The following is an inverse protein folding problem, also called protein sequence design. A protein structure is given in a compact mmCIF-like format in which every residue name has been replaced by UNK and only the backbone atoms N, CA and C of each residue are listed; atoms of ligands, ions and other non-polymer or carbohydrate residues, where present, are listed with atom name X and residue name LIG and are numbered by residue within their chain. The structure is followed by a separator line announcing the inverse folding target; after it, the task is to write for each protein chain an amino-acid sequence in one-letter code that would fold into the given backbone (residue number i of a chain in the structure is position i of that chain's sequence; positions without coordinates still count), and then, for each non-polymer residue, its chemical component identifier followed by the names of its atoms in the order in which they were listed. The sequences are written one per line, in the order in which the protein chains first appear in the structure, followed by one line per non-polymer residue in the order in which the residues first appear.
data_IF_010015862444
#
_entry.id   IF_010015862444
#
_cell.length_a   1.000
_cell.length_b   1.000
_cell.length_c   1.000
_cell.angle_alpha   90.00
_cell.angle_beta   90.00
_cell.angle_gamma   90.00
#
_symmetry.space_group_name_H-M   'P 1'
#
loop_
_entity.id
_entity.type
_entity.pdbx_description
1 polymer ?
#
# COMPACT_ATOMS: atom_id res chain seq x y z
N UNK A 1 2.82 -16.42 19.68
CA UNK A 1 3.30 -18.14 18.84
C UNK A 1 3.66 -17.80 17.27
N UNK A 2 5.02 -18.15 17.78
CA UNK A 2 5.99 -17.45 15.67
C UNK A 2 5.09 -17.91 14.87
N UNK A 3 4.85 -17.22 13.77
CA UNK A 3 3.96 -17.44 12.45
C UNK A 3 5.64 -17.94 12.05
N UNK A 4 5.70 -19.05 11.58
CA UNK A 4 6.79 -20.30 10.71
C UNK A 4 6.59 -19.49 9.47
N UNK A 5 7.70 -19.87 8.77
CA UNK A 5 7.66 -19.21 7.45
C UNK A 5 6.83 -20.15 6.45
N UNK A 6 5.28 -19.20 6.08
CA UNK A 6 4.32 -20.41 5.80
C UNK A 6 4.82 -20.75 4.05
N UNK A 7 5.00 -21.99 4.16
CA UNK A 7 5.23 -22.59 2.66
C UNK A 7 4.68 -22.37 1.12
N UNK A 8 5.09 -21.83 0.38
CA UNK A 8 4.20 -21.53 -0.60
C UNK A 8 4.35 -20.27 -1.18
N UNK A 9 5.91 -19.68 -0.96
CA UNK A 9 6.35 -18.76 -1.82
C UNK A 9 7.66 -18.99 -2.84
N UNK A 10 7.69 -19.91 -2.90
CA UNK A 10 8.83 -20.29 -3.50
C UNK A 10 8.98 -19.47 -5.21
N UNK A 11 10.41 -19.15 -4.90
CA UNK A 11 10.88 -17.35 -5.41
C UNK A 11 10.82 -17.65 -7.09
N UNK A 12 11.47 -19.01 -7.50
CA UNK A 12 11.63 -19.23 -8.92
C UNK A 12 9.85 -19.81 -9.47
N UNK A 13 9.29 -19.81 -8.70
CA UNK A 13 7.67 -20.38 -8.68
C UNK A 13 6.46 -19.21 -9.78
N UNK A 14 7.24 -18.29 -9.14
CA UNK A 14 6.65 -16.70 -9.95
C UNK A 14 7.31 -16.44 -11.49
N UNK A 15 8.71 -16.64 -11.75
CA UNK A 15 9.20 -16.33 -12.92
C UNK A 15 8.67 -17.36 -14.11
N UNK A 16 9.06 -19.22 -13.48
CA UNK A 16 8.31 -19.80 -14.63
C UNK A 16 6.72 -19.72 -14.44
N UNK A 17 6.06 -19.24 -13.97
CA UNK A 17 4.67 -19.15 -14.10
C UNK A 17 4.49 -17.38 -15.27
N UNK A 18 5.26 -16.71 -15.12
CA UNK A 18 5.25 -15.73 -15.73
C UNK A 18 5.60 -16.04 -17.41
N UNK A 19 6.62 -16.81 -17.18
CA UNK A 19 7.23 -17.41 -18.41
C UNK A 19 6.39 -18.03 -19.27
N UNK A 20 5.69 -18.88 -18.54
CA UNK A 20 4.47 -20.34 -19.01
C UNK A 20 3.81 -19.04 -19.74
N UNK A 21 3.09 -17.90 -19.04
CA UNK A 21 1.59 -17.44 -19.22
C UNK A 21 2.11 -16.47 -20.30
N UNK A 22 3.28 -15.81 -20.44
CA UNK A 22 3.88 -14.78 -21.52
C UNK A 22 3.34 -15.30 -22.92
N UNK A 23 2.76 -16.58 -23.69
CA UNK A 23 2.13 -16.29 -24.54
C UNK A 23 0.92 -16.08 -24.68
N UNK A 24 0.26 -16.17 -23.58
CA UNK A 24 -1.24 -16.28 -23.44
C UNK A 24 -1.85 -14.51 -23.44
N UNK A 25 -0.13 -14.23 -22.27
CA UNK A 25 -0.32 -12.54 -22.78
C UNK A 25 0.10 -12.07 -23.93
N UNK A 26 0.67 -12.63 -24.36
CA UNK A 26 0.35 -11.57 -25.89
C UNK A 26 -0.43 -12.00 -26.72
N UNK A 27 -1.00 -13.02 -26.80
CA UNK A 27 -2.15 -13.11 -27.34
C UNK A 27 -3.13 -11.70 -26.77
N UNK A 28 -3.78 -11.93 -25.51
CA UNK A 28 -4.46 -11.12 -25.05
C UNK A 28 -4.19 -9.94 -25.63
N UNK A 29 -3.24 -8.94 -25.90
CA UNK A 29 -2.67 -7.88 -25.81
C UNK A 29 -3.49 -6.97 -26.80
N UNK A 30 -3.83 -7.92 -27.93
CA UNK A 30 -4.50 -7.74 -29.50
C UNK A 30 -5.84 -7.13 -28.87
N UNK A 31 -6.94 -7.96 -27.73
CA UNK A 31 -8.08 -7.46 -27.41
C UNK A 31 -7.51 -6.54 -26.33
N UNK A 32 -6.84 -6.08 -26.00
CA UNK A 32 -6.77 -5.08 -25.02
C UNK A 32 -6.94 -3.46 -25.45
N UNK A 33 -8.33 -3.16 -24.84
CA UNK A 33 -9.13 -1.90 -25.28
C UNK A 33 -8.16 -0.60 -24.22
N UNK A 34 -8.28 0.88 -24.67
CA UNK A 34 -7.82 1.54 -24.25
C UNK A 34 -9.02 1.95 -22.91
N UNK A 35 -8.65 1.88 -21.99
CA UNK A 35 -10.17 2.26 -20.58
C UNK A 35 -9.34 3.42 -20.02
N UNK A 36 -8.30 3.68 -20.02
CA UNK A 36 -7.80 4.88 -19.28
C UNK A 36 -8.05 4.85 -17.79
N UNK A 37 -7.72 3.35 -17.23
CA UNK A 37 -8.09 2.78 -15.93
C UNK A 37 -6.27 3.00 -15.21
N UNK A 38 -6.31 3.17 -14.24
CA UNK A 38 -5.42 3.31 -12.92
C UNK A 38 -5.60 2.07 -12.30
N UNK A 39 -4.34 1.22 -12.00
CA UNK A 39 -4.08 0.25 -11.22
C UNK A 39 -3.56 0.33 -10.36
N UNK A 40 -3.49 0.63 -8.84
CA UNK A 40 -1.88 1.22 -7.92
C UNK A 40 -1.78 -0.44 -6.99
N UNK A 41 -0.88 -0.85 -7.19
CA UNK A 41 -0.70 -1.64 -6.41
C UNK A 41 0.40 -1.38 -5.43
N UNK A 42 -0.31 -1.70 -3.68
CA UNK A 42 0.27 -0.87 -2.45
C UNK A 42 -0.43 -2.06 -1.27
N UNK A 43 0.34 -3.29 -0.51
CA UNK A 43 -0.14 -3.75 -0.48
C UNK A 43 0.40 -3.82 1.03
N UNK A 44 1.27 -2.69 1.45
CA UNK A 44 1.78 -2.58 2.77
C UNK A 44 1.13 -1.68 3.32
N UNK A 45 1.56 -1.71 4.67
CA UNK A 45 0.77 -1.11 6.02
C UNK A 45 0.20 0.09 6.09
N UNK A 46 -0.51 0.54 7.14
CA UNK A 46 -1.20 1.93 7.36
C UNK A 46 -0.07 3.25 6.72
N UNK A 47 0.90 3.28 7.30
CA UNK A 47 1.92 4.01 6.92
C UNK A 47 2.57 4.55 5.89
N UNK A 48 2.46 3.35 5.08
CA UNK A 48 2.93 3.47 3.53
C UNK A 48 1.42 3.72 2.91
N UNK A 49 0.21 3.28 3.36
CA UNK A 49 -0.78 3.62 2.81
C UNK A 49 -1.69 5.17 2.55
N UNK A 50 -1.20 6.00 3.96
CA UNK A 50 -0.85 7.52 3.85
C UNK A 50 0.06 8.09 2.51
N UNK A 51 1.44 7.15 2.59
CA UNK A 51 2.16 7.78 1.47
C UNK A 51 1.91 7.76 0.27
N UNK A 52 0.26 6.97 -0.20
CA UNK A 52 -0.06 6.93 -1.44
C UNK A 52 -0.85 7.87 -1.86
N UNK A 53 -1.37 8.39 -0.67
CA UNK A 53 -2.54 9.10 -0.86
C UNK A 53 -2.76 10.49 -1.61
N UNK A 54 -1.20 10.95 -1.88
CA UNK A 54 -1.22 12.22 -2.75
C UNK A 54 -0.98 11.72 -4.14
N UNK A 55 0.06 10.59 -4.42
CA UNK A 55 -0.43 10.00 -5.79
C UNK A 55 -1.73 9.41 -6.19
N UNK A 56 -2.61 9.18 -5.09
CA UNK A 56 -3.91 8.72 -5.95
C UNK A 56 -4.97 10.09 -5.78
N UNK A 57 -4.61 11.04 -5.02
CA UNK A 57 -5.00 12.54 -5.72
C UNK A 57 -4.73 12.87 -6.75
N UNK A 58 -3.12 12.96 -7.37
CA UNK A 58 -3.22 13.02 -8.88
C UNK A 58 -3.30 12.51 -9.97
N UNK A 59 -3.97 10.90 -9.52
CA UNK A 59 -4.56 10.15 -10.49
C UNK A 59 -6.20 10.39 -10.50
N UNK A 60 -6.79 10.97 -9.70
CA UNK A 60 -8.09 10.72 -9.60
C UNK A 60 -8.40 9.44 -9.02
N UNK A 61 -9.74 8.80 -9.97
CA UNK A 61 -10.00 7.65 -9.44
C UNK A 61 -9.42 6.91 -10.11
N UNK A 62 -9.06 5.57 -9.17
CA UNK A 62 -8.34 4.92 -9.20
C UNK A 62 -8.74 3.34 -8.29
N UNK A 63 -8.52 2.28 -9.72
CA UNK A 63 -8.45 0.78 -8.97
C UNK A 63 -7.39 0.68 -7.92
N UNK A 64 -7.42 -0.66 -6.80
CA UNK A 64 -5.70 -0.65 -5.94
C UNK A 64 -6.25 -2.00 -5.58
N UNK A 65 -4.68 -2.36 -5.68
CA UNK A 65 -4.98 -4.17 -4.89
C UNK A 65 -3.70 -3.71 -3.62
N UNK A 66 -4.63 -3.74 -2.35
CA UNK A 66 -3.75 -3.07 -1.60
C UNK A 66 -4.19 -4.79 -0.03
N UNK A 67 -3.64 -4.30 0.99
CA UNK A 67 -4.32 -5.17 2.15
C UNK A 67 -5.35 -4.49 3.10
N UNK A 68 -6.11 -6.31 3.71
CA UNK A 68 -7.24 -5.79 4.44
C UNK A 68 -6.62 -5.00 5.68
N UNK A 69 -5.25 -4.40 6.08
CA UNK A 69 -4.72 -3.72 7.26
C UNK A 69 -4.93 -2.08 7.08
N UNK A 70 -4.94 -1.96 5.85
CA UNK A 70 -5.52 -0.42 5.48
C UNK A 70 -7.25 -0.44 4.83
N UNK A 71 -8.09 -1.45 5.20
CA UNK A 71 -9.33 -1.53 4.61
C UNK A 71 -10.36 0.03 4.91
N UNK A 72 -10.21 -0.32 6.21
CA UNK A 72 -10.59 0.74 6.79
C UNK A 72 -10.85 2.15 6.68
N UNK A 73 -9.71 2.51 6.25
CA UNK A 73 -9.25 3.80 5.05
C UNK A 73 -9.41 3.45 4.08
N UNK A 74 -9.82 2.62 3.18
CA UNK A 74 -9.36 2.73 2.11
C UNK A 74 -10.78 2.65 1.27
N UNK A 75 -11.71 1.67 2.13
CA UNK A 75 -13.26 2.17 1.87
C UNK A 75 -13.83 3.24 2.51
N UNK A 76 -13.15 4.51 2.59
CA UNK A 76 -13.49 5.73 2.95
C UNK A 76 -13.23 6.81 2.36
N UNK A 77 -11.95 6.23 1.34
CA UNK A 77 -11.23 7.19 0.68
C UNK A 77 -12.12 7.17 -1.17
N UNK A 78 -12.83 8.76 -1.39
CA UNK A 78 -12.89 8.64 -2.87
C UNK A 78 -12.54 8.59 -4.22
N UNK A 79 -11.00 8.75 -3.55
CA UNK A 79 -9.90 8.78 -4.88
C UNK A 79 -10.20 7.13 -5.70
N UNK A 80 -10.38 5.89 -4.74
CA UNK A 80 -10.64 4.59 -4.78
C UNK A 80 -12.08 4.52 -5.40
N UNK A 81 -12.29 3.21 -6.67
CA UNK A 81 -12.97 2.87 -7.19
C UNK A 81 -13.58 1.67 -6.88
N UNK A 82 -12.35 0.45 -7.31
CA UNK A 82 -12.65 -0.82 -7.06
C UNK A 82 -11.73 -1.18 -5.99
N UNK A 83 -11.79 -1.63 -4.97
CA UNK A 83 -10.64 -2.76 -4.50
C UNK A 83 -10.11 -3.86 -4.25
N UNK A 84 -9.14 -4.48 -4.59
CA UNK A 84 -8.82 -5.89 -4.60
C UNK A 84 -8.21 -6.22 -3.00
N UNK A 85 -8.19 -7.06 -2.09
CA UNK A 85 -7.58 -7.70 -1.41
C UNK A 85 -6.40 -8.34 -1.77
N UNK A 86 -4.97 -8.27 -1.35
CA UNK A 86 -4.14 -9.26 -1.79
C UNK A 86 -4.04 -10.63 -0.85
N UNK A 87 -5.17 -10.39 0.66
CA UNK A 87 -4.64 -11.60 0.97
C UNK A 87 -5.69 -12.52 0.37
N UNK A 88 -7.02 -12.28 -0.19
CA UNK A 88 -7.55 -13.29 -0.99
C UNK A 88 -7.06 -14.04 -1.88
N UNK A 89 -5.78 -13.59 -2.35
CA UNK A 89 -5.15 -14.30 -3.30
C UNK A 89 -3.70 -14.69 -2.90
N UNK A 90 -3.24 -14.50 -1.78
CA UNK A 90 -1.96 -14.96 -1.13
C UNK A 90 -1.96 -16.59 -1.26
N UNK A 91 -3.39 -17.76 -0.76
CA UNK A 91 -2.83 -18.70 -0.60
C UNK A 91 -3.71 -19.23 -2.03
N UNK A 92 -2.90 -20.20 -2.59
CA UNK A 92 -3.43 -20.86 -3.65
C UNK A 92 -2.90 -20.47 -5.12
N UNK A 93 -2.31 -21.25 -5.96
CA UNK A 93 -2.15 -20.73 -7.67
C UNK A 93 -3.02 -20.76 -8.21
N UNK A 94 -4.60 -21.12 -7.89
CA UNK A 94 -5.90 -20.95 -8.84
C UNK A 94 -5.88 -19.75 -8.45
N UNK A 95 -5.90 -19.14 -7.60
CA UNK A 95 -6.81 -17.76 -6.75
C UNK A 95 -5.88 -16.40 -7.64
N UNK A 96 -4.46 -16.80 -7.34
CA UNK A 96 -3.31 -15.86 -8.22
C UNK A 96 -3.58 -15.82 -9.90
N UNK A 97 -3.99 -17.16 -10.36
CA UNK A 97 -4.00 -17.12 -11.26
C UNK A 97 -5.36 -16.22 -12.38
N UNK A 98 -6.42 -16.47 -11.47
CA UNK A 98 -7.65 -15.89 -11.56
C UNK A 98 -7.99 -14.51 -11.45
N UNK A 99 -7.38 -13.73 -10.26
CA UNK A 99 -6.81 -12.51 -10.14
C UNK A 99 -5.89 -12.45 -11.14
N UNK A 100 -4.93 -12.44 -12.09
CA UNK A 100 -4.23 -12.20 -13.10
C UNK A 100 -5.21 -11.81 -14.43
N UNK A 101 -6.21 -12.85 -14.60
CA UNK A 101 -6.80 -12.92 -15.44
C UNK A 101 -7.88 -11.85 -15.25
N UNK A 102 -8.32 -11.44 -13.98
CA UNK A 102 -9.16 -9.87 -14.04
C UNK A 102 -8.73 -9.07 -13.84
N UNK A 103 -7.39 -8.77 -14.00
CA UNK A 103 -6.49 -7.34 -14.34
C UNK A 103 -6.05 -7.73 -15.70
N UNK A 104 -5.89 -8.36 -16.73
CA UNK A 104 -4.83 -8.44 -17.35
C UNK A 104 -4.56 -7.39 -18.62
N UNK A 105 -6.17 -7.28 -18.77
CA UNK A 105 -6.25 -6.15 -19.67
C UNK A 105 -7.20 -5.17 -19.79
N UNK A 106 -7.55 -5.13 -18.19
CA UNK A 106 -8.51 -3.69 -17.41
C UNK A 106 -7.88 -2.48 -17.30
N UNK A 107 -6.41 -2.34 -17.21
CA UNK A 107 -5.71 -1.24 -16.88
C UNK A 107 -5.26 -0.65 -17.78
N UNK A 108 -4.82 0.61 -18.66
CA UNK A 108 -4.14 1.15 -19.24
C UNK A 108 -2.60 1.55 -18.57
N UNK A 109 -2.68 2.40 -17.38
CA UNK A 109 -1.94 2.42 -16.33
C UNK A 109 -1.74 1.36 -15.19
N UNK A 110 -0.52 1.11 -14.83
CA UNK A 110 -0.38 0.59 -13.76
C UNK A 110 0.90 1.03 -12.52
N UNK A 111 0.77 1.23 -11.56
CA UNK A 111 1.81 1.72 -10.71
C UNK A 111 1.85 0.94 -9.54
N UNK A 112 2.99 -0.04 -9.46
CA UNK A 112 3.69 -0.83 -8.66
C UNK A 112 4.64 0.01 -7.96
N UNK A 113 4.01 0.16 -6.29
CA UNK A 113 4.34 0.69 -5.34
C UNK A 113 4.93 -0.09 -3.93
N UNK A 114 4.51 -1.18 -3.70
CA UNK A 114 5.35 -2.50 -3.36
C UNK A 114 5.68 -3.31 -3.74
N UNK A 115 7.00 -3.58 -4.10
CA UNK A 115 7.49 -4.35 -5.10
C UNK A 115 7.63 -6.28 -4.41
N UNK A 116 7.17 -6.54 -3.72
CA UNK A 116 7.26 -8.10 -3.69
C UNK A 116 7.09 -9.17 -4.80
N UNK A 117 7.38 -10.29 -4.73
CA UNK A 117 7.56 -10.95 -5.64
C UNK A 117 5.82 -11.24 -6.09
N UNK A 118 4.97 -11.69 -5.54
CA UNK A 118 3.68 -12.12 -5.68
C UNK A 118 3.34 -10.39 -6.47
N UNK A 119 3.28 -9.07 -6.01
CA UNK A 119 3.33 -8.22 -6.44
C UNK A 119 3.76 -7.70 -8.27
N UNK A 120 5.07 -8.19 -7.84
CA UNK A 120 5.78 -7.70 -9.36
C UNK A 120 5.34 -9.17 -10.22
N UNK A 121 5.08 -10.05 -10.32
CA UNK A 121 4.59 -11.33 -10.99
C UNK A 121 2.90 -10.54 -11.48
N UNK A 122 2.10 -10.40 -10.87
CA UNK A 122 0.70 -9.79 -11.08
C UNK A 122 0.89 -8.61 -12.00
N UNK A 123 1.70 -7.48 -11.81
CA UNK A 123 1.58 -6.18 -12.01
C UNK A 123 2.67 -6.27 -13.35
N UNK A 124 3.11 -7.35 -13.77
CA UNK A 124 4.00 -7.88 -15.10
C UNK A 124 3.75 -8.20 -15.77
N UNK A 125 2.08 -9.34 -15.70
CA UNK A 125 1.05 -10.22 -16.30
C UNK A 125 0.29 -9.58 -17.18
N UNK A 126 -0.18 -8.01 -16.37
CA UNK A 126 -1.02 -7.29 -17.23
C UNK A 126 -0.24 -6.25 -17.97
N UNK A 127 -1.07 -6.17 -19.15
CA UNK A 127 -0.75 -5.81 -20.60
C UNK A 127 -1.39 -4.23 -20.49
N UNK A 128 -1.49 -3.27 -19.90
CA UNK A 128 -1.12 -2.42 -20.04
C UNK A 128 -0.44 -1.24 -20.34
N UNK A 129 -0.21 -0.23 -21.31
CA UNK A 129 0.68 0.27 -21.80
C UNK A 129 1.63 1.20 -20.66
N UNK A 130 1.26 1.97 -20.14
CA UNK A 130 1.86 2.47 -19.20
C UNK A 130 2.10 1.59 -17.47
N UNK A 131 3.95 1.12 -17.40
CA UNK A 131 3.06 0.63 -15.93
C UNK A 131 4.89 1.57 -15.49
N UNK A 132 4.66 1.88 -14.23
CA UNK A 132 5.08 2.47 -13.58
C UNK A 132 5.55 1.42 -12.21
N UNK A 133 7.60 1.12 -12.27
CA UNK A 133 7.34 0.31 -10.85
C UNK A 133 8.34 0.97 -10.09
N UNK A 134 7.99 0.82 -8.65
CA UNK A 134 9.22 1.41 -7.66
C UNK A 134 10.19 -0.12 -7.25
N UNK A 135 11.59 0.25 -7.26
CA UNK A 135 12.40 -0.20 -7.61
C UNK A 135 13.01 -0.42 -6.05
N UNK A 136 13.26 -1.20 -5.04
CA UNK A 136 13.95 -1.09 -3.66
C UNK A 136 15.54 -1.41 -3.93
N UNK A 137 16.06 -0.90 -3.03
CA UNK A 137 17.44 -1.75 -3.00
C UNK A 137 17.56 -2.78 -2.57
N UNK A 138 16.72 -3.21 -1.96
CA UNK A 138 16.99 -5.12 -1.74
C UNK A 138 16.55 -5.84 -2.58
N UNK A 139 16.32 -5.56 -4.09
CA UNK A 139 15.93 -6.10 -5.28
C UNK A 139 16.51 -7.12 -5.49
N UNK A 140 16.06 -8.51 -5.88
CA UNK A 140 17.24 -10.08 -5.95
C UNK A 140 16.95 -9.64 -7.75
N UNK A 141 18.28 -10.21 -7.90
CA UNK A 141 18.72 -10.15 -9.60
C UNK A 141 17.45 -11.12 -10.61
N UNK A 142 16.75 -12.01 -9.93
CA UNK A 142 15.51 -12.82 -10.89
C UNK A 142 14.49 -11.73 -10.28
N UNK A 143 14.15 -11.12 -9.79
CA UNK A 143 12.77 -9.87 -10.10
C UNK A 143 13.67 -9.05 -12.01
N UNK A 144 14.62 -9.00 -11.92
CA UNK A 144 15.01 -9.43 -13.39
C UNK A 144 13.62 -9.26 -14.47
N UNK A 145 13.27 -10.21 -14.27
CA UNK A 145 12.19 -10.09 -15.62
C UNK A 145 11.14 -9.09 -15.53
N UNK A 146 10.68 -9.36 -14.32
CA UNK A 146 9.29 -8.10 -14.14
C UNK A 146 9.34 -6.94 -14.96
N UNK A 147 10.70 -6.48 -14.57
CA UNK A 147 10.90 -5.41 -14.56
C UNK A 147 11.39 -5.01 -16.05
N UNK A 148 11.54 -5.51 -16.79
CA UNK A 148 11.56 -5.77 -18.19
C UNK A 148 9.93 -5.38 -18.83
N UNK A 149 9.09 -5.81 -17.95
CA UNK A 149 7.73 -5.35 -18.58
C UNK A 149 7.70 -3.48 -18.28
N UNK A 150 8.25 -3.04 -17.01
CA UNK A 150 8.11 -1.69 -17.01
C UNK A 150 8.58 -0.34 -17.71
N UNK A 151 7.46 0.12 -18.11
CA UNK A 151 7.67 1.40 -18.68
C UNK A 151 8.23 2.39 -18.36
N UNK A 152 8.59 2.21 -17.10
CA UNK A 152 9.38 3.13 -15.94
C UNK A 152 9.30 2.54 -14.75
N UNK A 153 10.92 3.22 -14.36
CA UNK A 153 11.67 2.84 -12.84
C UNK A 153 11.57 3.56 -11.92
N UNK A 154 11.48 3.60 -10.58
CA UNK A 154 11.91 4.82 -10.34
C UNK A 154 12.69 3.93 -8.78
N UNK A 155 14.27 4.42 -8.68
CA UNK A 155 14.65 3.75 -7.28
C UNK A 155 14.80 4.43 -6.20
N UNK A 156 13.99 2.98 -5.35
CA UNK A 156 14.18 3.77 -3.85
C UNK A 156 15.24 3.36 -2.73
N UNK A 157 16.08 4.34 -3.10
CA UNK A 157 17.21 4.18 -1.82
C UNK A 157 16.88 4.46 -0.50
N UNK A 158 18.04 3.87 0.28
CA UNK A 158 17.69 4.37 1.77
C UNK A 158 17.40 5.29 2.34
N UNK A 159 18.01 5.96 1.77
CA UNK A 159 18.13 7.72 2.30
C UNK A 159 16.49 8.76 1.65
N UNK A 160 16.08 8.05 0.52
CA UNK A 160 15.34 8.36 -0.21
C UNK A 160 13.85 8.77 0.84
N UNK A 161 12.93 9.96 0.43
CA UNK A 161 11.82 10.47 0.69
C UNK A 161 10.91 8.99 0.37
N UNK A 162 10.04 8.08 1.06
CA UNK A 162 9.42 7.22 0.29
C UNK A 162 8.02 7.79 -0.35
N UNK A 163 7.57 9.02 0.13
CA UNK A 163 6.08 9.72 -0.48
C UNK A 163 6.86 10.39 -1.98
N UNK A 164 7.75 10.46 -1.92
CA UNK A 164 8.58 11.36 -2.88
C UNK A 164 8.36 10.53 -4.45
N UNK A 165 9.09 9.09 -3.85
CA UNK A 165 9.26 8.56 -4.87
C UNK A 165 8.32 7.44 -5.58
N UNK A 166 6.87 7.65 -4.99
CA UNK A 166 5.49 7.44 -5.47
C UNK A 166 4.61 8.38 -6.02
N UNK A 167 5.32 9.32 -5.87
CA UNK A 167 4.30 10.48 -6.53
C UNK A 167 5.54 10.57 -7.40
N UNK A 168 6.95 10.55 -8.07
CA UNK A 168 7.84 10.22 -9.06
C UNK A 168 7.04 8.69 -10.07
N UNK A 169 6.69 7.99 -9.55
CA UNK A 169 5.94 7.18 -10.47
C UNK A 169 5.12 7.45 -11.65
N UNK A 170 4.30 8.40 -11.25
CA UNK A 170 3.16 9.19 -12.19
C UNK A 170 4.36 10.21 -12.67
N UNK A 171 5.04 11.29 -12.19
CA UNK A 171 5.41 12.58 -12.91
C UNK A 171 6.80 12.38 -12.07
N UNK A 172 8.44 12.53 -12.93
CA UNK A 172 9.59 13.01 -12.49
C UNK A 172 9.42 13.76 -11.77
N UNK A 173 8.98 15.26 -11.90
CA UNK A 173 8.87 16.49 -11.49
C UNK A 173 8.43 16.37 -10.28
N UNK A 174 7.99 15.19 -9.61
CA UNK A 174 6.69 15.53 -8.50
C UNK A 174 7.79 15.75 -7.47
N UNK A 175 7.39 16.68 -6.17
CA UNK A 175 8.25 16.62 -5.05
C UNK A 175 7.12 16.23 -4.07
N UNK A 176 7.50 16.19 -2.97
CA UNK A 176 6.47 15.78 -1.71
C UNK A 176 5.76 17.33 -1.40
N UNK A 177 5.90 18.39 -1.90
CA UNK A 177 4.78 19.19 -1.45
C UNK A 177 3.83 19.30 -3.19
N UNK A 178 3.95 18.67 -3.95
CA UNK A 178 3.14 19.05 -5.16
C UNK A 178 1.58 18.42 -4.56
N UNK A 179 1.69 17.66 -3.85
CA UNK A 179 0.51 17.26 -3.30
C UNK A 179 0.42 17.03 -2.17
N UNK A 180 -0.70 17.28 -1.13
CA UNK A 180 -0.69 17.22 0.30
C UNK A 180 -1.19 15.54 0.93
N UNK A 181 -0.90 15.30 2.09
CA UNK A 181 -1.02 13.91 2.42
C UNK A 181 -2.44 13.70 3.22
N UNK A 182 -3.08 12.73 3.38
CA UNK A 182 -4.01 12.33 3.70
C UNK A 182 -4.23 11.32 4.73
N UNK A 183 -5.57 11.19 5.46
CA UNK A 183 -5.89 9.81 5.92
C UNK A 183 -6.78 9.25 4.83
N UNK A 184 -8.42 10.33 4.41
CA UNK A 184 -8.94 10.01 3.30
C UNK A 184 -9.49 10.93 2.51
N UNK A 185 -10.05 11.00 1.55
CA UNK A 185 -10.28 12.25 0.70
C UNK A 185 -11.69 11.75 0.08
N UNK A 186 -12.63 12.59 0.88
CA UNK A 186 -12.89 13.72 1.92
C UNK A 186 -12.14 13.17 3.29
N UNK A 187 -11.47 14.01 4.22
CA UNK A 187 -11.23 13.18 5.30
C UNK A 187 -12.75 12.74 6.01
N UNK A 188 -12.88 11.48 6.20
CA UNK A 188 -13.28 10.84 7.04
C UNK A 188 -13.50 10.73 8.30
N UNK A 189 -15.22 11.75 9.17
CA UNK A 189 -14.91 11.92 10.39
C UNK A 189 -16.19 11.16 10.95
N UNK A 190 -16.05 10.28 12.21
CA UNK A 190 -17.29 9.90 12.74
C UNK A 190 -18.66 10.73 12.93
N UNK A 191 -19.78 10.71 12.76
CA UNK A 191 -20.55 11.56 12.91
C UNK A 191 -20.45 11.79 14.31
N UNK A 192 -20.73 11.24 15.28
CA UNK A 192 -20.82 11.09 16.31
C UNK A 192 -19.34 10.26 17.45
N UNK A 193 -18.66 11.13 17.66
CA UNK A 193 -17.98 10.34 18.75
C UNK A 193 -18.49 10.07 20.23
N UNK A 194 -17.43 8.90 20.85
CA UNK A 194 -18.05 8.14 21.67
C UNK A 194 -17.86 9.17 22.87
N UNK A 195 -18.99 8.77 24.05
CA UNK A 195 -19.47 9.83 25.07
C UNK A 195 -17.92 10.14 26.26
N UNK A 196 -17.31 8.74 26.07
CA UNK A 196 -15.89 9.08 26.92
C UNK A 196 -14.82 10.05 25.87
N UNK A 197 -15.25 10.15 24.71
CA UNK A 197 -14.00 11.55 23.99
C UNK A 197 -14.75 12.98 24.66
N UNK A 198 -16.08 12.61 24.65
CA UNK A 198 -16.80 13.96 24.18
C UNK A 198 -16.77 14.64 25.85
N UNK A 199 -17.84 14.06 26.68
CA UNK A 199 -17.55 14.49 27.78
C UNK A 199 -16.57 14.23 29.13
N UNK A 200 -15.69 13.77 28.46
CA UNK A 200 -14.55 13.87 28.81
C UNK A 200 -13.51 15.13 29.73
N UNK A 201 -13.80 15.29 31.02
CA UNK A 201 -13.44 16.81 31.64
C UNK A 201 -11.75 16.91 31.20
N UNK A 202 -11.37 18.22 31.37
CA UNK A 202 -10.50 18.90 30.70
C UNK A 202 -9.58 18.62 29.56
N UNK A 203 -8.43 18.36 29.73
CA UNK A 203 -7.27 18.61 28.53
C UNK A 203 -7.22 17.08 27.81
N UNK A 204 -8.12 16.48 26.50
CA UNK A 204 -7.95 14.96 26.35
C UNK A 204 -6.78 14.66 25.30
N UNK A 205 -6.19 13.81 25.55
CA UNK A 205 -4.88 13.65 25.01
C UNK A 205 -4.92 12.06 24.50
N UNK A 206 -5.10 11.72 23.47
CA UNK A 206 -4.70 10.69 22.34
C UNK A 206 -3.14 10.72 22.10
N UNK A 207 -3.11 9.10 22.83
CA UNK A 207 -1.69 8.31 22.45
C UNK A 207 -1.60 6.73 21.42
N UNK A 208 -0.90 6.87 20.59
CA UNK A 208 -0.64 5.83 20.07
C UNK A 208 1.04 5.39 20.77
N UNK A 209 0.19 3.73 21.77
CA UNK A 209 1.63 3.42 22.28
C UNK A 209 2.21 2.28 21.81
N UNK A 210 1.89 1.89 20.50
CA UNK A 210 2.77 0.71 20.40
C UNK A 210 3.51 1.30 19.18
N UNK A 211 4.37 0.76 18.70
CA UNK A 211 4.66 0.54 16.76
C UNK A 211 4.92 -0.99 16.32
N UNK A 212 4.85 -1.29 15.14
CA UNK A 212 5.06 -2.34 14.59
C UNK A 212 6.65 -3.05 15.14
N UNK A 213 7.30 -2.17 15.39
CA UNK A 213 8.96 -2.37 15.25
C UNK A 213 9.19 -2.06 17.03
N UNK A 214 10.09 -2.84 17.55
CA UNK A 214 10.46 -2.39 18.86
C UNK A 214 11.17 -1.20 18.75
N UNK A 215 11.90 -0.63 18.29
CA UNK A 215 12.94 0.08 17.58
C UNK A 215 12.34 1.37 17.35
N UNK A 216 10.44 1.76 17.10
CA UNK A 216 10.07 3.16 16.98
C UNK A 216 9.31 3.00 18.57
N UNK A 217 9.51 1.70 19.54
CA UNK A 217 7.96 1.79 19.94
C UNK A 217 8.53 2.90 21.60
N UNK A 218 8.02 3.68 22.34
CA UNK A 218 8.67 4.79 23.44
C UNK A 218 8.60 3.50 24.36
N UNK A 219 9.67 3.76 25.06
CA UNK A 219 10.03 3.03 26.46
C UNK A 219 8.76 3.36 27.62
N UNK A 220 8.11 2.25 28.64
CA UNK A 220 7.41 2.57 29.14
C UNK A 220 8.04 3.42 30.45
N UNK A 221 9.37 3.75 30.78
CA UNK A 221 9.76 4.57 31.62
C UNK A 221 9.56 6.02 31.31
N UNK A 222 9.88 5.93 29.81
CA UNK A 222 9.12 7.62 29.33
C UNK A 222 7.69 7.89 29.16
N UNK A 223 6.84 7.11 28.67
CA UNK A 223 5.98 7.25 29.40
C UNK A 223 5.18 7.56 30.93
N UNK A 224 5.76 7.17 31.86
CA UNK A 224 5.78 7.25 33.32
C UNK A 224 5.75 8.80 34.01
N UNK A 225 6.93 9.00 33.20
CA UNK A 225 7.57 10.42 33.01
C UNK A 225 6.74 11.40 32.68
N UNK A 226 6.14 11.54 31.32
CA UNK A 226 5.29 11.78 30.66
C UNK A 226 3.73 11.96 31.51
N UNK A 227 3.25 11.27 32.32
CA UNK A 227 2.27 11.32 32.77
C UNK A 227 2.11 11.53 34.21
N UNK A 228 3.27 11.40 34.85
CA UNK A 228 3.54 12.00 36.01
C UNK A 228 4.02 13.97 35.98
N UNK A 229 4.89 14.52 35.18
CA UNK A 229 4.96 15.73 34.55
C UNK A 229 3.49 16.14 34.26
N UNK A 230 2.28 15.47 33.85
CA UNK A 230 1.50 16.27 33.39
C UNK A 230 0.29 16.07 34.54
N UNK A 231 0.83 15.22 35.73
CA UNK A 231 -0.43 14.91 36.94
C UNK A 231 -1.05 15.81 37.27
N UNK A 232 -0.56 17.16 37.60
CA UNK A 232 -1.09 18.45 37.93
C UNK A 232 -2.31 18.92 37.12
N UNK A 233 -2.07 18.50 35.87
CA UNK A 233 -3.50 19.24 35.07
C UNK A 233 -4.41 18.05 34.60
N UNK A 234 -5.65 18.78 34.72
CA UNK A 234 -6.51 18.10 34.51
C UNK A 234 -6.58 17.13 33.14
N UNK A 235 -5.98 15.89 32.57
CA UNK A 235 -5.80 15.64 31.77
C UNK A 235 -6.41 14.56 31.43
N UNK A 236 -7.19 14.04 30.87
CA UNK A 236 -7.33 12.42 30.25
C UNK A 236 -6.86 11.78 28.74
N UNK A 237 -6.50 10.94 29.45
CA UNK A 237 -5.61 10.09 27.95
C UNK A 237 -6.04 8.82 26.96
N UNK A 238 -6.31 9.02 26.10
CA UNK A 238 -6.52 8.18 25.55
C UNK A 238 -6.28 7.21 24.47
N UNK A 239 -6.05 5.94 24.68
CA UNK A 239 -4.84 4.97 24.34
C UNK A 239 -5.61 4.26 22.75
N UNK A 240 -4.55 4.28 21.81
CA UNK A 240 -4.75 3.96 20.67
C UNK A 240 -4.11 2.53 20.05
N UNK A 241 -4.31 1.25 20.08
CA UNK A 241 -3.84 0.15 19.47
C UNK A 241 -4.30 -0.54 18.50
N UNK A 242 -3.94 -1.14 18.12
CA UNK A 242 -4.37 -2.22 16.97
C UNK A 242 -4.57 -3.67 17.54
N UNK A 243 -5.96 -3.99 17.40
CA UNK A 243 -6.16 -5.48 18.14
C UNK A 243 -5.70 -6.57 17.24
N UNK A 244 -5.20 -7.67 17.88
CA UNK A 244 -4.72 -8.58 16.84
C UNK A 244 -5.80 -9.25 16.06
#
# INVERSE_FOLDING_TARGET
MTVGPNHGDDYLTYVLLFILFSPVKWVMKFVHGRTGKNLVIQTAKIGDYINITPLLSHLGKSDALLSYSVAPLAERDATLEHMWYIEDHRSGLMKKIKLVWQLLNRYDNIYLLHPTNLNLFIAACCNASNKQFLSSYRRKGYQGLFYLTASGVVYHEKNTLTLENYLKLADRSFTKESYPKHATLPLWKPETLPAEITQAPGIRIGISVTAGNQAKTIPPLIWCLLFDHLSDLPCTFFCFWRTE
#
